data_IF_920016200834
#
_entry.id   IF_920016200834
#
_cell.length_a   1.000
_cell.length_b   1.000
_cell.length_c   1.000
_cell.angle_alpha   90.00
_cell.angle_beta   90.00
_cell.angle_gamma   90.00
#
_symmetry.space_group_name_H-M   'P 1'
#
loop_
_entity.id
_entity.type
_entity.pdbx_description
1 polymer ?
#
# COMPACT_ATOMS: atom_id res chain seq x y z
N UNK A 1 -4.45 -42.18 -53.39
CA UNK A 1 -4.55 -41.11 -52.91
C UNK A 1 -4.53 -41.56 -52.08
N UNK A 2 -3.21 -41.28 -51.19
CA UNK A 2 -2.99 -40.08 -50.72
C UNK A 2 -3.17 -38.96 -50.38
N UNK A 3 -3.54 -38.04 -49.02
CA UNK A 3 -3.89 -36.99 -48.43
C UNK A 3 -5.02 -36.46 -47.78
N UNK A 4 -5.70 -36.70 -46.75
CA UNK A 4 -6.55 -35.83 -46.20
C UNK A 4 -5.90 -36.12 -44.90
N UNK A 5 -4.92 -35.50 -44.46
CA UNK A 5 -4.86 -34.46 -43.33
C UNK A 5 -5.54 -34.78 -42.19
N UNK A 6 -5.50 -35.48 -41.26
CA UNK A 6 -4.20 -35.47 -40.01
C UNK A 6 -4.57 -33.69 -39.84
N UNK A 7 -5.28 -32.68 -39.89
CA UNK A 7 -5.81 -31.87 -39.60
C UNK A 7 -7.10 -31.65 -38.41
N UNK A 8 -6.71 -32.55 -37.71
CA UNK A 8 -8.23 -32.71 -36.80
C UNK A 8 -7.80 -32.97 -35.45
N UNK A 9 -6.25 -32.96 -34.98
CA UNK A 9 -6.14 -32.94 -33.55
C UNK A 9 -5.35 -31.52 -33.03
N UNK A 10 -6.68 -30.59 -32.81
CA UNK A 10 -6.97 -29.40 -32.34
C UNK A 10 -5.71 -28.46 -30.83
N UNK A 11 -4.76 -28.09 -31.14
CA UNK A 11 -5.10 -27.12 -30.71
C UNK A 11 -4.77 -26.98 -29.34
N UNK A 12 -5.17 -28.04 -28.22
CA UNK A 12 -4.89 -28.44 -26.93
C UNK A 12 -3.95 -27.87 -26.35
N UNK A 13 -2.91 -28.37 -26.78
CA UNK A 13 -1.50 -28.35 -25.88
C UNK A 13 -0.41 -27.18 -25.97
N UNK A 14 -0.98 -26.07 -26.23
CA UNK A 14 -0.68 -24.75 -26.10
C UNK A 14 -0.86 -23.45 -25.48
N UNK A 15 -1.51 -23.68 -24.25
CA UNK A 15 -1.59 -22.80 -23.54
C UNK A 15 -1.02 -22.82 -21.86
N UNK A 16 0.74 -22.48 -21.43
CA UNK A 16 0.75 -22.11 -20.51
C UNK A 16 -0.25 -21.53 -19.70
N UNK A 17 -1.26 -22.42 -18.68
CA UNK A 17 -1.95 -21.28 -18.01
C UNK A 17 -1.46 -21.26 -16.42
N UNK A 18 -1.05 -19.50 -16.44
CA UNK A 18 -0.94 -19.20 -15.57
C UNK A 18 -1.73 -18.90 -15.61
N UNK A 19 -2.54 -19.71 -14.88
CA UNK A 19 -3.90 -18.73 -14.55
C UNK A 19 -3.71 -17.09 -13.35
N UNK A 20 -3.58 -16.28 -13.89
CA UNK A 20 -2.79 -14.74 -13.16
C UNK A 20 -4.31 -14.08 -12.09
N UNK A 21 -4.72 -15.06 -11.74
CA UNK A 21 -6.28 -14.89 -10.57
C UNK A 21 -5.87 -14.10 -9.44
N UNK A 22 -6.26 -12.31 -9.92
CA UNK A 22 -5.89 -11.67 -8.55
C UNK A 22 -7.19 -11.38 -7.69
N UNK A 23 -6.77 -11.87 -6.46
CA UNK A 23 -7.69 -11.72 -5.54
C UNK A 23 -7.62 -10.41 -4.12
N UNK A 24 -8.68 -9.97 -3.57
CA UNK A 24 -8.51 -9.21 -2.48
C UNK A 24 -8.74 -10.06 -1.32
N UNK A 25 -7.09 -9.97 -0.51
CA UNK A 25 -7.60 -10.24 1.03
C UNK A 25 -8.30 -9.78 2.07
N UNK A 26 -9.39 -10.02 2.51
CA UNK A 26 -9.96 -9.62 3.75
C UNK A 26 -8.67 -9.53 5.07
N UNK A 27 -9.16 -8.78 6.04
CA UNK A 27 -8.24 -9.15 7.08
C UNK A 27 -7.67 -10.35 7.80
N UNK A 28 -8.73 -10.81 7.76
CA UNK A 28 -8.95 -12.34 8.50
C UNK A 28 -8.06 -13.48 7.23
N UNK A 29 -7.91 -13.04 6.19
CA UNK A 29 -6.80 -13.85 5.08
C UNK A 29 -7.74 -14.45 3.99
N UNK A 30 -9.30 -14.39 4.10
CA UNK A 30 -10.20 -14.74 3.02
C UNK A 30 -10.13 -14.37 1.71
N UNK A 31 -10.06 -14.53 0.71
CA UNK A 31 -10.08 -13.96 -1.17
C UNK A 31 -11.58 -13.78 -1.17
N UNK A 32 -11.39 -12.35 -1.96
CA UNK A 32 -12.65 -11.81 -1.83
C UNK A 32 -12.58 -11.10 -3.49
N UNK A 33 -13.07 -11.05 -4.46
CA UNK A 33 -13.23 -9.73 -5.48
C UNK A 33 -12.31 -10.59 -6.83
N UNK A 34 -12.45 -12.30 -6.43
CA UNK A 34 -11.33 -12.12 -7.47
C UNK A 34 -11.53 -12.46 -9.22
N UNK A 35 -10.44 -11.65 -9.62
CA UNK A 35 -10.38 -11.59 -11.63
C UNK A 35 -9.28 -12.03 -12.27
N UNK A 36 -10.15 -12.62 -13.14
CA UNK A 36 -9.06 -12.92 -14.15
C UNK A 36 -8.29 -12.46 -14.64
N UNK A 37 -6.72 -12.01 -14.96
CA UNK A 37 -5.70 -11.01 -15.40
C UNK A 37 -4.87 -12.06 -16.22
N UNK A 38 -4.76 -12.21 -17.62
CA UNK A 38 -4.25 -13.42 -18.56
C UNK A 38 -2.94 -12.97 -17.87
N UNK A 39 -2.12 -13.80 -17.49
CA UNK A 39 -0.81 -13.00 -17.60
C UNK A 39 -0.39 -12.48 -16.17
N UNK A 40 -1.16 -12.10 -15.31
CA UNK A 40 -0.78 -11.75 -13.84
C UNK A 40 -0.25 -13.10 -13.43
N UNK A 41 1.06 -12.58 -12.25
CA UNK A 41 2.16 -13.43 -11.40
C UNK A 41 1.63 -12.65 -9.83
N UNK A 42 0.76 -13.36 -9.45
CA UNK A 42 0.72 -13.29 -8.23
C UNK A 42 2.16 -12.45 -7.29
N UNK A 43 2.78 -11.07 -6.92
CA UNK A 43 3.52 -11.11 -6.08
C UNK A 43 4.01 -11.45 -4.81
N UNK A 44 2.68 -11.88 -4.31
CA UNK A 44 3.38 -13.04 -2.91
C UNK A 44 3.59 -14.77 -3.48
N UNK A 45 3.44 -15.08 -4.26
CA UNK A 45 4.78 -16.36 -5.07
C UNK A 45 5.64 -15.93 -5.67
N UNK A 46 6.11 -15.12 -6.60
CA UNK A 46 7.07 -14.41 -7.80
C UNK A 46 7.51 -13.21 -7.79
N UNK A 47 7.80 -12.54 -6.07
CA UNK A 47 8.63 -11.88 -5.98
C UNK A 47 9.91 -12.46 -5.61
N UNK A 48 10.85 -12.05 -6.76
CA UNK A 48 12.26 -12.32 -6.26
C UNK A 48 13.07 -11.83 -5.31
N UNK A 49 14.48 -12.30 -4.96
CA UNK A 49 15.06 -11.76 -3.78
C UNK A 49 15.37 -10.00 -4.49
N UNK A 50 16.04 -9.76 -5.61
CA UNK A 50 15.73 -8.76 -6.11
C UNK A 50 14.83 -7.75 -5.84
N UNK A 51 13.46 -8.17 -6.00
CA UNK A 51 12.51 -7.57 -5.68
C UNK A 51 12.25 -7.15 -4.22
N UNK A 52 12.72 -8.30 -3.18
CA UNK A 52 12.87 -7.98 -2.09
C UNK A 52 14.06 -7.29 -1.61
N UNK A 53 14.98 -6.77 -2.54
CA UNK A 53 16.02 -6.04 -1.53
C UNK A 53 15.66 -4.38 -1.58
N UNK A 54 15.77 -4.01 -0.05
CA UNK A 54 15.33 -3.18 0.07
C UNK A 54 14.38 -2.81 1.09
N UNK A 55 13.37 -4.04 0.90
CA UNK A 55 12.00 -4.13 1.84
C UNK A 55 12.34 -4.28 3.08
N UNK A 56 11.90 -3.34 3.92
CA UNK A 56 12.20 -3.41 5.16
C UNK A 56 11.05 -4.19 6.15
N UNK A 57 10.95 -5.27 6.74
CA UNK A 57 10.13 -5.13 7.34
C UNK A 57 9.98 -4.41 8.62
N UNK A 58 8.74 -3.78 8.91
CA UNK A 58 8.40 -2.89 10.08
C UNK A 58 6.88 -4.09 11.06
N UNK A 59 7.65 -4.56 12.33
CA UNK A 59 6.38 -4.51 12.45
C UNK A 59 5.07 -4.08 12.62
N UNK A 60 4.29 -4.16 13.31
CA UNK A 60 3.01 -3.17 13.90
C UNK A 60 3.31 -2.27 14.62
N UNK A 61 4.39 -2.60 15.58
CA UNK A 61 4.52 -1.46 16.64
C UNK A 61 5.35 -0.83 16.53
N UNK A 62 6.53 -1.60 15.43
CA UNK A 62 7.56 -0.31 15.01
C UNK A 62 7.12 0.63 13.94
N UNK A 63 5.46 0.27 12.94
CA UNK A 63 4.78 1.22 12.59
C UNK A 63 4.03 2.10 13.26
N UNK A 64 3.52 1.86 14.34
CA UNK A 64 2.63 2.59 15.33
C UNK A 64 3.48 3.72 16.27
N UNK A 65 4.93 3.17 16.65
CA UNK A 65 5.89 4.38 16.86
C UNK A 65 6.28 5.06 15.98
N UNK A 66 6.49 4.76 14.58
CA UNK A 66 7.20 5.53 13.92
C UNK A 66 5.95 6.24 13.55
N UNK A 67 4.95 6.44 13.36
CA UNK A 67 3.90 7.12 13.08
C UNK A 67 3.35 8.00 14.26
N UNK A 68 3.64 7.11 15.02
CA UNK A 68 3.68 8.87 17.23
C UNK A 68 4.86 9.65 16.72
N UNK A 69 5.71 9.53 16.39
CA UNK A 69 7.17 10.01 16.29
C UNK A 69 6.61 11.37 15.16
N UNK A 70 6.50 10.80 14.05
CA UNK A 70 6.03 11.56 12.74
C UNK A 70 4.71 12.76 13.03
N UNK A 71 3.68 11.94 14.25
CA UNK A 71 2.58 13.14 14.30
C UNK A 71 3.32 13.96 15.65
N UNK A 72 4.34 13.56 16.57
CA UNK A 72 5.01 14.66 17.15
C UNK A 72 5.40 15.69 16.43
N UNK A 73 6.11 15.06 15.50
CA UNK A 73 7.02 16.14 15.10
C UNK A 73 6.13 16.91 14.06
N UNK A 74 5.30 16.52 13.33
CA UNK A 74 4.44 17.74 12.62
C UNK A 74 3.61 18.72 13.93
N UNK A 75 3.01 18.12 15.07
CA UNK A 75 2.52 19.09 15.72
C UNK A 75 3.17 20.23 16.54
N UNK A 76 4.49 19.75 16.20
CA UNK A 76 5.67 20.89 17.45
C UNK A 76 5.76 21.32 15.97
N UNK A 77 6.09 21.06 15.05
CA UNK A 77 6.09 22.15 13.94
C UNK A 77 5.22 23.48 13.41
N UNK A 78 3.72 22.63 13.94
CA UNK A 78 2.37 23.45 13.77
C UNK A 78 2.56 24.47 14.99
N UNK A 79 2.73 23.74 16.40
CA UNK A 79 2.79 24.79 17.45
C UNK A 79 3.90 26.05 17.48
N UNK A 80 4.93 25.65 16.32
CA UNK A 80 6.00 26.77 16.65
C UNK A 80 5.62 27.64 15.76
N UNK A 81 4.98 27.21 14.18
CA UNK A 81 4.22 28.19 13.04
C UNK A 81 3.57 28.91 13.90
N UNK A 82 2.05 28.51 14.90
CA UNK A 82 1.37 29.41 15.43
C UNK A 82 2.12 30.58 16.41
N UNK A 83 2.76 29.84 16.65
CA UNK A 83 3.96 31.00 17.63
C UNK A 83 4.67 32.22 17.61
N UNK A 84 5.08 31.42 15.97
CA UNK A 84 5.56 32.91 15.35
C UNK A 84 4.84 33.78 14.49
N UNK A 85 3.32 33.16 14.53
CA UNK A 85 1.80 34.01 14.13
C UNK A 85 1.38 35.07 15.11
N UNK A 86 1.38 34.31 16.27
CA UNK A 86 1.52 35.07 17.77
C UNK A 86 2.03 34.90 18.88
N UNK A 87 2.91 35.60 18.86
CA UNK A 87 4.08 35.65 19.84
C UNK A 87 3.60 35.41 21.41
N UNK A 88 2.52 35.85 21.60
CA UNK A 88 1.49 35.69 23.27
C UNK A 88 0.96 34.58 22.85
N UNK A 89 1.25 33.45 22.17
CA UNK A 89 0.40 31.97 22.36
C UNK A 89 1.89 31.31 22.67
N UNK A 90 1.42 30.59 24.44
CA UNK A 90 2.44 29.30 24.46
C UNK A 90 1.98 28.17 24.10
N UNK A 91 2.74 27.06 24.34
CA UNK A 91 2.61 25.52 23.59
C UNK A 91 1.30 25.13 24.07
N UNK A 92 0.65 25.12 25.32
CA UNK A 92 -0.27 24.56 25.49
C UNK A 92 -1.69 25.79 24.54
N UNK A 93 -1.47 27.29 24.96
CA UNK A 93 -2.40 27.61 23.92
C UNK A 93 -2.83 27.57 22.91
N UNK A 94 -1.28 27.41 21.87
CA UNK A 94 -1.22 26.87 20.20
C UNK A 94 -1.59 25.46 20.35
N UNK A 95 -1.42 24.51 21.16
CA UNK A 95 -2.07 23.21 21.33
C UNK A 95 -3.58 23.56 21.32
N UNK A 96 -4.41 24.16 21.92
CA UNK A 96 -5.63 24.06 22.47
C UNK A 96 -6.42 24.67 20.80
N UNK A 97 -5.74 25.63 19.83
CA UNK A 97 -6.31 26.08 18.76
C UNK A 97 -5.88 24.89 18.18
N UNK A 98 -5.26 24.03 17.80
CA UNK A 98 -4.66 23.25 17.07
C UNK A 98 -6.07 22.31 16.97
N UNK A 99 -6.28 21.90 18.46
CA UNK A 99 -7.63 20.85 19.03
C UNK A 99 -8.83 21.66 18.81
N UNK A 100 -8.79 22.56 18.78
CA UNK A 100 -10.39 23.33 18.36
C UNK A 100 -10.59 23.26 16.88
N UNK A 101 -9.42 22.79 16.02
CA UNK A 101 -9.11 23.18 14.28
C UNK A 101 -9.81 24.39 14.00
N UNK A 102 -9.38 25.47 14.74
CA UNK A 102 -8.74 27.02 14.50
C UNK A 102 -7.99 27.22 13.26
N UNK A 103 -7.96 27.84 12.39
CA UNK A 103 -7.54 27.98 10.76
C UNK A 103 -5.92 28.94 11.65
N UNK A 104 -4.97 28.92 11.29
CA UNK A 104 -3.53 29.29 11.04
C UNK A 104 -3.83 31.16 11.06
N UNK A 105 -2.97 31.76 11.54
CA UNK A 105 -3.60 33.10 11.00
C UNK A 105 -2.71 33.80 10.05
N UNK A 106 -3.12 34.31 9.05
CA UNK A 106 -2.23 34.97 7.85
C UNK A 106 -1.77 36.47 8.25
#
# INVERSE_FOLDING_TARGET
MKKILFALVPLCFVLPSFAGTKCDRTPEGYETNCVHIPGWKDPALYATEEDMKGMVYVSPEQKRKMEEKIFREKLQAEITIRKSQDFRLDDAGALAEILAGKPRRF
#
